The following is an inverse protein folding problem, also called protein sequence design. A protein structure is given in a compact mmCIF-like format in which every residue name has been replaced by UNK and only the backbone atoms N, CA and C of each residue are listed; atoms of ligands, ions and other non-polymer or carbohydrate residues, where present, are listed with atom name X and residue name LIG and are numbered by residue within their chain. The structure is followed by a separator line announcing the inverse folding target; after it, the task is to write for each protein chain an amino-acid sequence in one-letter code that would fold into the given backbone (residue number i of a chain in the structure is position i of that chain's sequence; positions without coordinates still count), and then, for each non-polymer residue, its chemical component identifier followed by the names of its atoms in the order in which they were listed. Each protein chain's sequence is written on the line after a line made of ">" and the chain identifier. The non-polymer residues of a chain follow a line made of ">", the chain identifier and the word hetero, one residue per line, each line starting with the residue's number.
data_IF_645220600925
#
_entry.id   IF_645220600925
#
_cell.length_a   1.000
_cell.length_b   1.000
_cell.length_c   1.000
_cell.angle_alpha   90.00
_cell.angle_beta   90.00
_cell.angle_gamma   90.00
#
_symmetry.space_group_name_H-M   'P 1'
#
loop_
_entity.id
_entity.type
_entity.pdbx_description
1 polymer ?
#
# COMPACT_ATOMS: atom_id res chain seq x y z
N UNK A 1 -13.73 -9.75 5.39
CA UNK A 1 -12.41 -10.38 6.00
C UNK A 1 -11.52 -11.21 5.00
N UNK A 2 -10.59 -10.77 5.19
CA UNK A 2 -9.54 -11.91 3.81
C UNK A 2 -9.16 -13.10 4.18
N UNK A 3 -9.31 -13.85 3.55
CA UNK A 3 -9.06 -15.49 3.49
C UNK A 3 -7.64 -15.32 3.44
N UNK A 4 -7.66 -16.58 4.47
CA UNK A 4 -5.83 -17.59 4.42
C UNK A 4 -5.12 -17.10 3.63
N UNK A 5 -5.76 -17.53 2.32
CA UNK A 5 -5.25 -17.23 0.88
C UNK A 5 -5.23 -15.64 0.41
N UNK A 6 -5.58 -15.15 0.46
CA UNK A 6 -5.72 -13.93 0.37
C UNK A 6 -4.52 -12.95 1.11
N UNK A 7 -4.62 -13.54 1.89
CA UNK A 7 -3.65 -12.81 3.12
C UNK A 7 -2.26 -13.69 2.45
N UNK A 8 -1.54 -14.70 2.45
CA UNK A 8 -0.79 -15.47 2.01
C UNK A 8 -0.18 -14.61 0.51
N UNK A 9 -1.35 -14.69 -0.30
CA UNK A 9 -0.49 -13.64 -1.33
C UNK A 9 -0.40 -12.42 -1.52
N UNK A 10 -1.27 -11.84 -0.33
CA UNK A 10 -0.73 -10.49 -0.37
C UNK A 10 0.41 -10.53 0.31
N UNK A 11 0.38 -11.00 1.59
CA UNK A 11 2.13 -11.13 1.60
C UNK A 11 3.31 -11.30 1.27
N UNK A 12 3.45 -12.46 -0.04
CA UNK A 12 4.32 -12.02 -1.08
C UNK A 12 4.35 -11.44 -1.92
N UNK A 13 3.40 -10.85 -2.55
CA UNK A 13 3.57 -9.30 -3.44
C UNK A 13 4.32 -8.31 -2.70
N UNK A 14 3.80 -8.09 -1.03
CA UNK A 14 4.66 -7.53 -0.28
C UNK A 14 5.54 -7.56 -0.22
N UNK A 15 6.27 -8.78 -0.28
CA UNK A 15 7.76 -8.92 -0.29
C UNK A 15 8.57 -8.29 -1.30
N UNK A 16 7.54 -9.30 -2.88
CA UNK A 16 8.53 -9.00 -3.96
C UNK A 16 8.66 -7.51 -4.33
N UNK A 17 7.36 -7.23 -3.75
CA UNK A 17 7.39 -5.62 -4.55
C UNK A 17 8.28 -4.91 -3.80
N UNK A 18 8.37 -4.94 -2.31
CA UNK A 18 9.58 -4.26 -1.85
C UNK A 18 11.28 -4.82 -2.45
N UNK A 19 11.52 -5.72 -2.70
CA UNK A 19 12.18 -5.95 -3.56
C UNK A 19 12.55 -4.95 -4.43
N UNK A 20 11.60 -5.55 -5.58
CA UNK A 20 11.41 -4.91 -7.07
C UNK A 20 11.84 -3.03 -7.12
N UNK A 21 11.17 -2.32 -5.55
CA UNK A 21 11.28 -1.05 -5.77
C UNK A 21 13.05 -0.51 -5.59
N UNK A 22 13.67 -2.34 -4.67
CA UNK A 22 15.28 -1.57 -4.40
C UNK A 22 15.74 -1.68 -5.11
N UNK A 23 15.71 -2.84 -6.16
CA UNK A 23 16.11 -3.38 -7.37
C UNK A 23 16.01 -3.13 -8.76
N UNK A 24 14.37 -3.68 -9.10
CA UNK A 24 14.24 -3.51 -10.69
C UNK A 24 13.94 -1.89 -10.97
N UNK A 25 12.77 -1.38 -9.92
CA UNK A 25 12.25 0.18 -9.71
C UNK A 25 12.97 1.18 -9.20
N UNK A 26 13.91 0.87 -8.73
CA UNK A 26 14.95 2.12 -7.98
C UNK A 26 14.64 3.39 -8.81
N UNK A 27 15.13 3.31 -9.80
CA UNK A 27 15.00 4.40 -10.89
C UNK A 27 13.34 5.55 -10.38
N UNK A 28 12.36 4.74 -10.29
CA UNK A 28 11.16 5.50 -10.55
C UNK A 28 10.81 6.07 -9.10
N UNK A 29 11.83 5.80 -8.36
CA UNK A 29 11.75 6.99 -6.59
C UNK A 29 12.36 7.30 -6.35
N UNK A 30 13.48 8.07 -7.57
CA UNK A 30 14.29 9.23 -7.68
C UNK A 30 15.22 9.53 -6.12
N UNK A 31 15.62 8.57 -5.74
CA UNK A 31 16.48 8.00 -4.72
C UNK A 31 15.72 8.06 -2.88
N UNK A 32 14.24 8.17 -3.09
CA UNK A 32 13.48 7.76 -2.17
C UNK A 32 13.13 6.51 -1.78
N UNK A 33 13.03 6.31 -0.36
CA UNK A 33 13.53 5.11 -0.10
C UNK A 33 11.38 4.63 -0.28
N UNK A 34 11.12 3.20 -0.75
CA UNK A 34 9.92 3.21 -0.68
C UNK A 34 9.80 1.76 0.26
N UNK A 35 8.32 2.10 1.22
CA UNK A 35 8.02 1.21 1.85
C UNK A 35 6.32 0.41 1.60
N UNK A 36 6.19 -0.76 1.31
CA UNK A 36 5.20 -1.05 1.10
C UNK A 36 4.56 -2.16 2.47
N UNK A 37 3.84 -0.79 2.59
CA UNK A 37 2.91 -0.66 3.93
C UNK A 37 1.93 -1.93 4.31
N UNK A 38 1.03 -2.07 2.98
CA UNK A 38 0.34 -3.47 3.42
C UNK A 38 -0.21 -3.49 1.67
N UNK A 39 -0.41 -4.83 1.43
CA UNK A 39 -1.02 -5.14 -0.11
C UNK A 39 -2.54 -6.47 0.92
N UNK A 40 -3.37 -5.43 -0.09
CA UNK A 40 -5.17 -6.31 -0.36
C UNK A 40 -4.98 -6.61 -1.49
N UNK A 41 -5.91 -7.80 -1.50
CA UNK A 41 -5.76 -8.71 -2.77
C UNK A 41 -7.20 -9.37 -2.75
N UNK A 42 -7.85 -9.24 -3.69
CA UNK A 42 -9.51 -9.17 -3.41
C UNK A 42 -9.79 -10.88 -3.40
N UNK A 43 -10.69 -11.03 -3.45
CA UNK A 43 -11.06 -12.96 -3.49
C UNK A 43 -11.27 -13.70 -4.16
N UNK A 44 -11.32 -13.01 -5.60
CA UNK A 44 -10.50 -13.99 -6.22
C UNK A 44 -9.32 -13.54 -6.94
N UNK A 45 -8.32 -13.08 -6.02
CA UNK A 45 -7.40 -12.75 -6.65
C UNK A 45 -7.05 -12.57 -7.51
N UNK A 46 -7.55 -11.25 -8.38
CA UNK A 46 -7.63 -10.84 -9.52
C UNK A 46 -7.20 -8.94 -9.07
N UNK A 47 -7.06 -8.63 -7.77
CA UNK A 47 -6.50 -7.57 -8.11
C UNK A 47 -5.55 -6.73 -6.64
N UNK A 48 -4.35 -6.61 -6.84
CA UNK A 48 -3.79 -6.42 -5.47
C UNK A 48 -3.19 -5.23 -5.51
N UNK A 49 -3.79 -4.72 -4.29
CA UNK A 49 -4.12 -3.16 -3.64
C UNK A 49 -2.89 -2.84 -3.11
N UNK A 50 -1.69 -2.20 -3.34
CA UNK A 50 -0.38 -1.99 -2.60
C UNK A 50 -0.45 -0.25 -2.28
N UNK A 51 0.07 -0.36 -0.89
CA UNK A 51 -0.49 0.84 -0.46
C UNK A 51 1.21 1.61 0.29
N UNK A 52 1.28 2.41 -0.08
CA UNK A 52 3.07 3.12 -0.66
C UNK A 52 3.46 3.56 0.82
N UNK A 53 4.51 4.16 1.25
CA UNK A 53 5.01 4.97 2.07
C UNK A 53 6.20 5.86 1.41
N UNK A 54 6.83 7.07 1.44
CA UNK A 54 8.01 7.22 0.57
C UNK A 54 8.66 8.16 1.86
N UNK A 55 10.35 7.73 1.96
CA UNK A 55 10.87 8.65 2.63
C UNK A 55 12.28 9.63 2.11
N UNK A 56 12.57 10.19 2.40
CA UNK A 56 11.34 10.85 2.74
C UNK A 56 10.26 11.48 1.97
N UNK A 57 8.82 11.88 2.80
CA UNK A 57 7.78 11.95 1.97
C UNK A 57 7.34 13.46 1.36
N UNK A 58 9.00 14.36 0.90
CA UNK A 58 9.32 14.87 0.18
C UNK A 58 8.64 14.86 -1.93
N UNK A 59 7.65 15.17 -2.23
CA UNK A 59 7.52 14.79 -3.59
C UNK A 59 6.59 13.68 -3.54
N UNK A 60 5.96 13.07 -2.65
CA UNK A 60 5.24 11.74 -2.90
C UNK A 60 4.21 11.54 -3.47
N UNK A 61 3.66 13.00 -3.71
CA UNK A 61 2.41 12.75 -4.69
C UNK A 61 2.95 12.41 -6.41
N UNK A 62 3.83 13.26 -6.58
CA UNK A 62 5.03 13.00 -7.67
C UNK A 62 5.59 11.39 -8.10
N UNK A 63 6.05 10.90 -6.89
CA UNK A 63 6.57 10.07 -7.05
C UNK A 63 5.22 8.49 -7.05
N UNK A 64 3.89 8.60 -6.72
CA UNK A 64 2.69 7.91 -6.74
C UNK A 64 2.66 7.95 -7.97
N UNK A 65 2.52 9.09 -8.41
CA UNK A 65 2.19 9.11 -10.11
C UNK A 65 3.00 8.38 -10.69
N UNK A 66 4.25 8.58 -10.75
CA UNK A 66 5.40 7.78 -11.43
C UNK A 66 5.16 6.60 -11.35
N UNK A 67 5.20 5.78 -10.32
CA UNK A 67 4.89 4.66 -9.91
C UNK A 67 3.65 3.98 -10.66
N UNK A 68 2.35 5.20 -10.41
CA UNK A 68 1.17 4.81 -11.40
C UNK A 68 1.20 4.35 -12.59
N UNK A 69 2.05 5.29 -13.31
CA UNK A 69 2.19 5.17 -14.68
C UNK A 69 2.93 4.45 -15.28
N UNK A 70 4.14 3.62 -14.20
CA UNK A 70 4.70 2.96 -14.73
C UNK A 70 4.37 1.41 -14.05
N UNK A 71 2.95 1.04 -13.57
CA UNK A 71 2.35 -0.34 -13.17
C UNK A 71 2.40 -1.10 -13.71
N UNK A 72 3.00 -1.48 -14.97
CA UNK A 72 2.65 -2.48 -16.15
C UNK A 72 3.62 -3.02 -15.87
N UNK A 73 5.26 -1.95 -15.91
CA UNK A 73 6.61 -2.23 -15.85
C UNK A 73 6.92 -3.04 -14.61
N UNK A 74 6.23 -2.64 -13.53
CA UNK A 74 5.86 -3.21 -11.76
C UNK A 74 5.78 -4.59 -12.15
N UNK A 75 4.24 -4.15 -12.36
CA UNK A 75 3.53 -5.72 -12.56
C UNK A 75 4.10 -7.04 -13.03
N UNK A 76 5.18 -7.01 -14.61
CA UNK A 76 5.83 -7.31 -15.63
C UNK A 76 6.94 -8.34 -14.75
N UNK A 77 7.45 -7.43 -13.41
CA UNK A 77 8.85 -7.55 -12.76
C UNK A 77 8.23 -8.58 -11.86
N UNK A 78 6.80 -8.39 -11.08
CA UNK A 78 6.25 -8.89 -10.06
C UNK A 78 6.05 -10.71 -10.68
N UNK A 79 5.41 -10.66 -12.30
CA UNK A 79 5.64 -11.81 -12.78
C UNK A 79 6.67 -12.59 -12.80
N UNK A 80 7.94 -11.97 -12.91
CA UNK A 80 8.95 -12.98 -13.53
C UNK A 80 9.24 -13.70 -11.64
N UNK A 81 8.79 -13.16 -10.96
CA UNK A 81 9.35 -13.31 -9.36
C UNK A 81 8.73 -14.26 -9.15
N UNK A 82 6.88 -14.44 -9.54
CA UNK A 82 5.96 -14.94 -8.70
C UNK A 82 5.35 -15.74 -9.38
N UNK A 83 5.55 -16.19 -10.74
CA UNK A 83 5.02 -17.05 -11.88
C UNK A 83 5.11 -18.72 -11.26
N UNK A 84 6.15 -18.76 -10.42
CA UNK A 84 5.79 -20.28 -9.97
C UNK A 84 5.58 -20.28 -9.16
N UNK A 85 4.81 -19.61 -8.24
CA UNK A 85 3.82 -19.49 -6.69
C UNK A 85 2.45 -18.98 -7.07
N UNK A 86 2.17 -17.97 -8.34
CA UNK A 86 0.74 -18.18 -8.63
C UNK A 86 0.43 -18.16 -9.95
N UNK A 87 -0.54 -18.97 -9.80
CA UNK A 87 -1.12 -19.12 -10.81
C UNK A 87 -1.44 -17.93 -11.88
N UNK A 88 -1.84 -17.12 -11.55
CA UNK A 88 -2.70 -16.03 -11.97
C UNK A 88 -2.00 -14.31 -11.51
N UNK A 89 -0.89 -13.45 -12.23
CA UNK A 89 -0.76 -12.80 -11.33
C UNK A 89 -1.78 -11.30 -11.43
N UNK A 90 -2.10 -10.46 -10.41
CA UNK A 90 -3.17 -9.91 -9.93
C UNK A 90 -2.45 -8.40 -10.77
N UNK A 91 -3.73 -7.95 -11.21
CA UNK A 91 -3.58 -6.05 -11.53
C UNK A 91 -3.45 -5.74 -10.32
N UNK A 92 -2.10 -4.51 -10.33
CA UNK A 92 -1.78 -4.04 -9.26
C UNK A 92 -2.63 -2.71 -9.50
N UNK A 93 -2.78 -2.27 -7.95
CA UNK A 93 -2.92 -0.90 -8.32
C UNK A 93 -2.47 -0.04 -7.13
N UNK A 94 -1.96 1.28 -7.16
CA UNK A 94 -0.93 1.71 -5.99
C UNK A 94 -1.79 2.87 -5.41
N UNK A 95 -1.55 2.93 -4.20
CA UNK A 95 -1.93 4.07 -3.31
C UNK A 95 -1.20 4.90 -1.96
N UNK A 96 -1.44 5.77 -1.57
CA UNK A 96 -0.51 6.68 -0.82
C UNK A 96 -1.01 5.94 0.40
N UNK A 97 -0.29 5.31 1.18
CA UNK A 97 -0.77 4.90 2.92
C UNK A 97 -0.62 6.78 3.41
N UNK A 98 -1.61 6.38 3.28
CA UNK A 98 -1.55 8.03 4.79
C UNK A 98 -2.08 7.81 6.17
N UNK A 99 -1.79 6.33 6.56
CA UNK A 99 -2.43 6.76 7.76
C UNK A 99 -2.23 7.26 8.82
N UNK A 100 -0.98 7.30 8.43
CA UNK A 100 -0.15 8.01 10.05
C UNK A 100 -0.19 9.77 9.78
N UNK A 101 -0.38 10.03 8.83
CA UNK A 101 -0.93 11.40 8.49
C UNK A 101 -1.97 11.78 8.92
N UNK A 102 -3.23 10.42 9.02
CA UNK A 102 -4.45 11.04 9.43
C UNK A 102 -4.39 10.30 10.72
N UNK A 103 -3.46 9.87 11.26
CA UNK A 103 -3.32 9.76 12.86
C UNK A 103 -2.70 10.96 13.05
N UNK A 104 -1.94 11.85 12.84
CA UNK A 104 -1.81 12.59 13.43
C UNK A 104 -2.75 13.92 13.15
N UNK A 105 -3.09 14.02 12.08
CA UNK A 105 -4.90 15.15 11.88
C UNK A 105 -5.35 14.89 13.31
N UNK A 106 -5.76 13.36 13.24
CA UNK A 106 -6.93 13.10 14.19
C UNK A 106 -6.62 13.94 15.58
N UNK A 107 -5.01 13.24 15.94
CA UNK A 107 -4.61 13.50 17.78
C UNK A 107 -4.76 15.16 16.99
N UNK A 108 -4.23 16.18 16.04
CA UNK A 108 -4.44 17.44 16.33
C UNK A 108 -6.00 17.81 17.15
N UNK A 109 -6.71 17.28 15.73
CA UNK A 109 -8.56 18.12 16.12
C UNK A 109 -8.37 17.46 17.22
N UNK A 110 -8.16 16.23 18.10
CA UNK A 110 -8.83 15.99 19.70
C UNK A 110 -7.96 17.04 20.17
N UNK A 111 -6.16 17.52 20.29
CA UNK A 111 -6.09 17.93 21.38
C UNK A 111 -6.51 19.53 21.18
N UNK A 112 -7.35 20.17 19.76
CA UNK A 112 -7.74 21.10 20.32
C UNK A 112 -9.41 21.30 20.38
N UNK A 113 -9.83 20.04 20.69
CA UNK A 113 -11.44 20.02 20.64
C UNK A 113 -11.77 19.37 22.05
N UNK A 114 -12.68 19.87 22.96
CA UNK A 114 -13.06 18.82 23.83
C UNK A 114 -14.10 17.68 23.28
N UNK A 115 -13.87 16.64 23.43
CA UNK A 115 -14.67 16.06 23.18
C UNK A 115 -15.34 14.97 23.83
N UNK A 116 -17.11 14.55 23.72
CA UNK A 116 -17.39 14.27 24.35
C UNK A 116 -17.22 12.98 24.59
N UNK A 117 -16.87 12.59 25.96
CA UNK A 117 -16.68 11.18 26.20
C UNK A 117 -17.56 10.18 25.86
N UNK A 118 -17.60 8.97 25.16
CA UNK A 118 -18.99 8.34 24.58
C UNK A 118 -19.52 8.23 23.21
N UNK A 119 -18.42 9.11 22.74
CA UNK A 119 -19.04 9.06 21.39
C UNK A 119 -18.89 7.65 20.79
N UNK A 120 -19.89 7.01 20.78
CA UNK A 120 -19.52 5.86 20.39
C UNK A 120 -19.44 5.37 18.51
N UNK A 121 -19.30 5.49 19.39
CA UNK A 121 -19.53 4.83 18.19
C UNK A 121 -19.05 4.81 17.63
N UNK A 122 -19.54 4.73 17.43
CA UNK A 122 -19.16 4.66 16.34
C UNK A 122 -18.53 4.36 15.93
N UNK A 123 -19.13 4.10 16.21
CA UNK A 123 -18.84 3.81 16.24
C UNK A 123 -18.21 3.27 15.37
N UNK A 124 -18.31 3.42 15.38
CA UNK A 124 -18.28 2.99 15.31
C UNK A 124 -18.31 3.04 15.01
N UNK A 125 -18.57 2.56 15.22
CA UNK A 125 -17.77 2.81 14.86
C UNK A 125 -17.61 2.79 14.53
N UNK A 126 -17.84 2.74 15.14
CA UNK A 126 -17.38 3.09 14.30
C UNK A 126 -17.49 2.53 14.76
N UNK A 127 -17.27 2.41 15.24
CA UNK A 127 -16.95 2.34 14.37
C UNK A 127 -16.41 2.12 14.39
#
# INVERSE_FOLDING_TARGET
>A
MESKRQQKVGRQIQKDLGEIFQKDAHHLTNGSFVTITAVRVTPDLSIARAYLSFLPDKNKSILLETIQENTKFIRQKLAERVRHQLRIVPHLQFYMDDTAEYAAKMDLLFSDIVIPPAQPDEEEESN
#
